data_IF_297673031563
#
_entry.id   IF_297673031563
#
_cell.length_a   1.000
_cell.length_b   1.000
_cell.length_c   1.000
_cell.angle_alpha   90.00
_cell.angle_beta   90.00
_cell.angle_gamma   90.00
#
_symmetry.space_group_name_H-M   'P 1'
#
loop_
_entity.id
_entity.type
_entity.pdbx_description
1 polymer ?
#
# COMPACT_ATOMS: atom_id res chain seq x y z
N UNK A 1 8.82 27.48 -7.23
CA UNK A 1 9.06 27.23 -5.49
C UNK A 1 8.80 25.98 -4.87
N UNK A 2 8.93 25.28 -3.90
CA UNK A 2 8.43 24.57 -3.24
C UNK A 2 7.51 24.62 -1.74
N UNK A 3 6.49 24.68 -2.18
CA UNK A 3 5.46 24.65 -1.43
C UNK A 3 5.48 23.50 0.20
N UNK A 4 5.25 24.49 1.17
CA UNK A 4 5.56 23.07 2.21
C UNK A 4 3.54 23.05 2.57
N UNK A 5 3.01 22.34 3.19
CA UNK A 5 1.69 22.06 3.54
C UNK A 5 1.72 21.12 4.75
N UNK A 6 1.57 21.88 5.61
CA UNK A 6 1.12 21.13 7.23
C UNK A 6 0.47 19.79 6.87
N UNK A 7 0.67 18.80 7.53
CA UNK A 7 -0.38 17.75 8.28
C UNK A 7 -1.44 17.73 8.65
N UNK A 8 -2.17 16.90 7.90
CA UNK A 8 -4.00 17.18 8.16
C UNK A 8 -4.46 18.52 8.00
N UNK A 9 -4.00 19.34 6.92
CA UNK A 9 -4.61 20.82 6.43
C UNK A 9 -4.96 20.39 5.21
N UNK A 10 -6.09 20.96 4.99
CA UNK A 10 -6.82 21.54 3.70
C UNK A 10 -5.92 21.97 3.06
N UNK A 11 -5.51 21.83 1.56
CA UNK A 11 -5.05 22.52 0.71
C UNK A 11 -6.25 22.10 -0.45
N UNK A 12 -6.23 23.65 -1.34
CA UNK A 12 -6.61 23.73 -2.93
C UNK A 12 -5.73 23.93 -4.02
N UNK A 13 -5.22 23.34 -4.79
CA UNK A 13 -4.91 23.39 -5.97
C UNK A 13 -5.27 23.69 -7.28
N UNK A 14 -5.11 24.58 -8.43
CA UNK A 14 -5.61 24.57 -9.86
C UNK A 14 -4.58 23.79 -10.68
N UNK A 15 -5.35 22.77 -11.48
CA UNK A 15 -4.01 22.21 -12.60
C UNK A 15 -5.15 22.60 -13.84
N UNK A 16 -4.69 22.60 -14.80
CA UNK A 16 -4.94 22.84 -16.18
C UNK A 16 -4.25 21.69 -16.92
N UNK A 17 -5.49 21.39 -17.54
CA UNK A 17 -4.91 19.80 -18.66
C UNK A 17 -3.44 19.65 -19.05
N UNK A 18 -3.03 18.47 -18.91
CA UNK A 18 -1.72 18.22 -18.62
C UNK A 18 -0.56 18.63 -18.19
N UNK A 19 -1.28 19.74 -16.54
CA UNK A 19 -0.36 19.28 -15.68
C UNK A 19 0.07 18.39 -14.83
N UNK A 20 1.23 18.43 -14.14
CA UNK A 20 1.40 17.37 -12.97
C UNK A 20 1.87 18.32 -11.61
N UNK A 21 1.14 17.74 -10.31
CA UNK A 21 1.31 18.52 -9.09
C UNK A 21 2.57 17.04 -8.86
N UNK A 22 3.24 17.05 -8.50
CA UNK A 22 4.23 16.46 -7.08
C UNK A 22 4.15 16.92 -5.51
N UNK A 23 3.72 15.71 -4.68
CA UNK A 23 3.69 16.27 -3.32
C UNK A 23 4.31 15.21 -2.46
N UNK A 24 5.45 15.48 -2.13
CA UNK A 24 6.42 14.50 -1.76
C UNK A 24 6.61 14.73 0.73
N UNK A 25 6.89 13.67 0.76
CA UNK A 25 7.08 14.73 2.85
C UNK A 25 8.57 14.68 2.58
N UNK A 26 8.39 15.47 3.40
CA UNK A 26 10.02 16.38 4.01
C UNK A 26 10.15 15.69 5.61
N UNK A 27 9.12 14.24 5.77
CA UNK A 27 9.49 13.69 7.25
C UNK A 27 10.76 13.02 7.18
N UNK A 28 10.98 12.62 8.34
CA UNK A 28 12.03 11.57 8.63
C UNK A 28 11.47 9.93 7.80
N UNK A 29 12.56 8.90 8.08
CA UNK A 29 12.31 7.77 7.27
C UNK A 29 11.16 7.18 7.95
N UNK A 30 10.54 6.45 6.77
CA UNK A 30 9.06 5.95 7.20
C UNK A 30 7.85 7.05 7.14
N UNK A 31 7.70 8.48 6.86
CA UNK A 31 7.03 9.30 6.64
C UNK A 31 5.73 9.20 5.13
N UNK A 32 5.11 9.33 5.58
CA UNK A 32 3.92 8.34 4.38
C UNK A 32 2.89 9.41 4.59
N UNK A 33 2.14 9.49 3.00
CA UNK A 33 0.77 9.84 2.92
C UNK A 33 0.33 9.15 2.68
N UNK A 34 -0.25 7.67 3.19
CA UNK A 34 -1.09 6.89 3.10
C UNK A 34 -2.45 7.41 4.09
N UNK A 35 -3.94 7.81 2.84
CA UNK A 35 -4.76 8.06 4.03
C UNK A 35 -5.21 9.03 3.73
N UNK A 36 -4.18 10.47 2.91
CA UNK A 36 -4.13 11.16 2.82
C UNK A 36 -5.33 11.29 1.86
N UNK A 37 -6.67 12.37 1.69
CA UNK A 37 -7.62 12.46 1.03
C UNK A 37 -7.40 13.49 -0.01
N UNK A 38 -7.94 13.10 -1.54
CA UNK A 38 -7.58 13.59 -3.10
C UNK A 38 -8.94 14.04 -3.45
N UNK A 39 -9.89 14.65 -3.43
CA UNK A 39 -11.01 15.47 -4.21
C UNK A 39 -10.88 16.68 -5.52
N UNK A 40 -11.45 16.42 -6.47
CA UNK A 40 -11.67 17.13 -8.08
C UNK A 40 -12.54 17.41 -8.15
N UNK A 41 -12.64 18.51 -8.87
CA UNK A 41 -13.97 18.98 -9.96
C UNK A 41 -14.54 18.03 -11.03
N UNK A 42 -12.99 17.76 -11.26
CA UNK A 42 -12.78 16.97 -12.77
C UNK A 42 -12.12 15.66 -12.97
N UNK A 43 -11.77 15.11 -13.70
CA UNK A 43 -11.18 13.67 -13.78
C UNK A 43 -9.19 13.91 -13.27
N UNK A 44 -8.90 13.38 -12.78
CA UNK A 44 -7.64 13.13 -12.64
C UNK A 44 -6.86 12.01 -12.27
N UNK A 45 -5.84 11.64 -12.74
CA UNK A 45 -4.85 10.45 -12.29
C UNK A 45 -4.22 10.74 -11.10
N UNK A 46 -3.98 9.82 -10.50
CA UNK A 46 -3.60 9.93 -8.95
C UNK A 46 -2.68 8.72 -9.08
N UNK A 47 -0.97 9.30 -8.68
CA UNK A 47 -0.22 7.78 -8.41
C UNK A 47 0.56 8.06 -6.91
N UNK A 48 0.53 7.06 -6.44
CA UNK A 48 1.04 6.49 -5.21
C UNK A 48 2.77 5.80 -5.05
N UNK A 49 3.39 6.42 -4.17
CA UNK A 49 4.87 5.65 -4.52
C UNK A 49 5.80 5.99 -3.84
N UNK A 50 7.06 5.60 -3.99
CA UNK A 50 8.45 6.07 -3.22
C UNK A 50 9.50 6.30 -4.08
N UNK A 51 10.23 7.08 -3.95
CA UNK A 51 11.46 6.78 -4.98
C UNK A 51 12.34 5.76 -4.74
N UNK A 52 12.47 5.41 -3.59
CA UNK A 52 13.80 4.56 -3.02
C UNK A 52 13.03 3.76 -1.83
N UNK A 53 12.46 2.88 -1.68
CA UNK A 53 11.23 2.98 -0.63
C UNK A 53 12.22 1.17 -0.11
N UNK A 54 12.62 1.14 1.12
CA UNK A 54 12.81 0.10 1.54
C UNK A 54 12.03 -0.86 2.22
N UNK A 55 11.47 -1.95 1.86
CA UNK A 55 9.94 -2.85 2.19
C UNK A 55 10.90 -4.30 3.08
N UNK A 56 11.02 -4.60 4.46
CA UNK A 56 10.19 -3.74 5.44
C UNK A 56 11.07 -2.54 5.52
N UNK A 57 10.55 -1.36 6.36
CA UNK A 57 11.57 -0.57 6.68
C UNK A 57 12.67 -0.56 7.52
N UNK A 58 13.62 -0.12 7.68
CA UNK A 58 14.98 -0.77 8.27
C UNK A 58 15.83 -1.89 7.05
N UNK A 59 15.31 -2.75 6.50
CA UNK A 59 15.73 -3.31 5.66
C UNK A 59 16.38 -2.95 4.45
N UNK A 60 17.52 -3.01 4.00
CA UNK A 60 18.71 -2.31 3.17
C UNK A 60 18.26 -2.88 1.73
N UNK A 61 18.67 -2.55 0.33
CA UNK A 61 17.94 -2.20 -1.04
C UNK A 61 16.73 -2.14 -1.34
N UNK A 62 16.56 -0.69 -0.88
CA UNK A 62 15.16 0.20 -1.87
C UNK A 62 15.02 -0.01 -3.24
N UNK A 63 14.17 0.05 -3.79
CA UNK A 63 13.56 0.30 -4.99
C UNK A 63 12.52 1.11 -5.36
N UNK A 64 12.56 1.73 -6.47
CA UNK A 64 11.40 2.58 -6.97
C UNK A 64 9.86 1.65 -6.61
N UNK A 65 8.55 2.68 -5.86
CA UNK A 65 7.16 2.15 -5.81
C UNK A 65 6.63 3.25 -7.07
N UNK A 66 5.60 2.46 -7.64
CA UNK A 66 4.82 3.21 -7.96
C UNK A 66 2.99 3.00 -8.22
N UNK A 67 2.17 3.12 -7.93
CA UNK A 67 1.51 2.63 -8.68
C UNK A 67 -0.31 3.81 -8.79
N UNK A 68 -0.89 3.64 -9.82
CA UNK A 68 -1.72 4.39 -9.90
C UNK A 68 -3.29 4.05 -9.17
N UNK A 69 -3.71 4.84 -8.38
CA UNK A 69 -4.52 4.60 -7.19
C UNK A 69 -6.06 4.99 -8.24
N UNK A 70 -6.62 3.86 -7.26
CA UNK A 70 -8.51 4.13 -7.90
C UNK A 70 -9.07 4.75 -7.07
N UNK A 71 -10.50 5.08 -7.41
CA UNK A 71 -11.24 6.19 -6.95
C UNK A 71 -12.01 5.07 -5.99
N UNK A 72 -12.34 5.99 -5.00
CA UNK A 72 -13.08 4.72 -3.42
C UNK A 72 -14.36 4.60 -4.30
N UNK A 73 -14.81 4.69 -5.90
CA UNK A 73 -15.44 4.19 -5.75
C UNK A 73 -15.71 2.77 -6.62
N UNK A 74 -14.29 2.64 -6.77
CA UNK A 74 -13.82 1.33 -7.55
C UNK A 74 -13.81 0.51 -6.42
N UNK A 75 -13.43 0.43 -5.31
CA UNK A 75 -12.93 -0.17 -4.07
C UNK A 75 -13.75 -1.00 -3.56
N UNK A 76 -13.58 -2.39 -3.21
CA UNK A 76 -14.56 -3.18 -2.63
C UNK A 76 -14.38 -3.85 -1.19
N UNK A 77 -14.73 -4.77 -0.94
CA UNK A 77 -15.50 -5.28 0.15
C UNK A 77 -14.92 -6.80 0.13
N UNK A 78 -14.56 -7.42 -0.74
CA UNK A 78 -13.78 -8.65 -0.65
C UNK A 78 -12.60 -8.75 -1.47
N UNK A 79 -11.42 -9.36 -1.16
CA UNK A 79 -10.22 -9.18 -1.36
C UNK A 79 -9.59 -10.83 -1.31
N UNK A 80 -9.03 -11.20 -2.40
CA UNK A 80 -8.18 -12.27 -2.19
C UNK A 80 -6.63 -12.13 -2.03
N UNK A 81 -5.62 -12.43 -1.20
CA UNK A 81 -4.65 -11.77 -0.58
C UNK A 81 -4.15 -12.77 -0.99
N UNK A 82 -3.41 -13.01 -1.97
CA UNK A 82 -2.04 -14.11 -2.30
C UNK A 82 -1.09 -13.47 -2.81
N UNK A 83 -0.01 -14.35 -1.24
CA UNK A 83 1.86 -14.18 -1.55
C UNK A 83 1.92 -14.05 -2.80
N UNK A 84 3.01 -13.12 -2.96
CA UNK A 84 4.33 -12.96 -3.86
C UNK A 84 4.83 -14.73 -4.00
N UNK A 85 5.01 -15.57 -5.08
CA UNK A 85 6.04 -16.10 -5.34
C UNK A 85 7.09 -16.24 -4.32
N UNK A 86 6.95 -17.44 -3.39
CA UNK A 86 7.79 -17.24 -2.49
C UNK A 86 9.27 -17.69 -2.76
N UNK A 87 10.28 -16.71 -2.56
CA UNK A 87 11.76 -16.90 -2.67
C UNK A 87 12.97 -17.64 -1.96
N UNK A 88 12.07 -17.95 -0.52
CA UNK A 88 12.64 -18.12 0.74
C UNK A 88 11.74 -18.67 1.66
N UNK A 89 12.17 -19.83 2.34
CA UNK A 89 11.38 -20.26 3.33
C UNK A 89 10.61 -19.79 4.63
N UNK A 90 11.03 -18.08 5.55
CA UNK A 90 11.27 -17.09 5.81
C UNK A 90 11.03 -16.07 5.31
N UNK A 91 10.25 -16.35 3.93
CA UNK A 91 9.64 -14.98 3.41
C UNK A 91 7.76 -14.63 3.70
N UNK A 92 7.87 -13.57 3.88
CA UNK A 92 6.11 -12.93 3.68
C UNK A 92 6.35 -11.59 2.84
N UNK A 93 4.84 -11.25 2.96
CA UNK A 93 4.10 -10.15 2.03
C UNK A 93 4.06 -9.15 3.00
N UNK A 94 3.70 -7.64 2.78
CA UNK A 94 3.12 -6.73 3.61
C UNK A 94 1.86 -6.14 2.94
N UNK A 95 1.14 -6.37 3.70
CA UNK A 95 -0.53 -5.73 3.23
C UNK A 95 -0.80 -4.59 4.01
N UNK A 96 -1.26 -3.88 2.88
CA UNK A 96 -2.01 -2.30 3.71
C UNK A 96 -3.06 -1.95 3.37
N UNK A 97 -3.94 -2.52 4.64
CA UNK A 97 -5.38 -1.77 4.23
C UNK A 97 -5.76 -0.38 4.48
N UNK A 98 -6.71 0.22 3.68
CA UNK A 98 -6.99 1.76 3.56
C UNK A 98 -8.45 1.86 3.76
N UNK A 99 -8.80 2.62 4.60
CA UNK A 99 -10.69 2.63 4.39
C UNK A 99 -11.07 3.86 3.39
N UNK A 100 -12.10 3.38 2.80
CA UNK A 100 -13.01 4.48 2.37
C UNK A 100 -13.83 5.26 2.97
N UNK A 101 -14.38 5.00 3.73
CA UNK A 101 -15.27 5.29 5.01
C UNK A 101 -14.80 5.51 6.33
N UNK A 102 -15.32 6.23 7.36
CA UNK A 102 -15.55 6.17 8.64
C UNK A 102 -15.46 4.96 8.82
N UNK A 103 -14.49 3.66 10.13
CA UNK A 103 -14.80 2.99 11.36
C UNK A 103 -15.00 1.57 9.90
N UNK A 104 -14.36 1.64 9.23
CA UNK A 104 -14.32 0.28 8.46
C UNK A 104 -13.58 -1.41 9.03
N UNK A 105 -14.87 -2.30 9.42
CA UNK A 105 -14.53 -3.51 10.38
C UNK A 105 -13.59 -4.53 9.14
N UNK A 106 -12.60 -5.16 9.21
CA UNK A 106 -12.12 -5.89 8.42
C UNK A 106 -11.79 -7.17 8.83
N UNK A 107 -12.15 -8.05 8.02
CA UNK A 107 -11.51 -9.66 8.61
C UNK A 107 -11.14 -10.32 7.67
N UNK A 108 -9.68 -11.15 8.26
CA UNK A 108 -8.89 -12.34 7.95
C UNK A 108 -9.68 -13.63 7.58
N UNK A 109 -9.52 -14.09 6.48
CA UNK A 109 -10.12 -15.69 6.12
C UNK A 109 -9.18 -16.59 5.43
N UNK A 110 -8.75 -17.69 6.20
CA UNK A 110 -8.56 -17.70 7.55
C UNK A 110 -7.79 -16.59 8.26
N UNK A 111 -8.12 -17.17 9.22
CA UNK A 111 -7.72 -15.83 10.73
C UNK A 111 -6.17 -15.63 10.80
N UNK A 112 -5.81 -14.16 10.07
CA UNK A 112 -4.41 -13.95 10.14
C UNK A 112 -3.83 -13.44 11.55
N UNK A 113 -2.34 -14.76 12.19
CA UNK A 113 -2.73 -13.65 13.64
C UNK A 113 -2.02 -12.39 14.14
N UNK A 114 -2.99 -11.79 14.90
CA UNK A 114 -3.59 -10.76 15.35
C UNK A 114 -3.93 -9.93 14.70
N UNK A 115 -4.68 -10.22 13.19
CA UNK A 115 -5.34 -9.25 12.38
C UNK A 115 -6.35 -10.38 12.31
N UNK A 116 -6.81 -10.83 13.12
CA UNK A 116 -8.08 -11.84 12.57
C UNK A 116 -9.51 -11.46 12.07
N UNK A 117 -9.67 -9.69 13.09
CA UNK A 117 -10.67 -8.93 12.89
C UNK A 117 -9.68 -7.45 13.66
N UNK A 118 -9.91 -6.63 12.68
CA UNK A 118 -9.90 -5.00 13.08
C UNK A 118 -10.29 -3.79 12.16
N UNK A 119 -10.17 -2.81 12.71
CA UNK A 119 -10.89 -1.62 12.24
C UNK A 119 -9.86 -1.19 11.74
N UNK A 120 -10.29 -0.50 10.41
CA UNK A 120 -9.41 0.58 9.58
C UNK A 120 -10.77 2.17 10.02
N UNK A 121 -9.65 3.32 9.80
CA UNK A 121 -10.00 4.72 10.21
C UNK A 121 -10.06 5.46 9.25
N UNK A 122 -11.01 6.63 8.12
CA UNK A 122 -10.60 7.09 7.07
C UNK A 122 -9.73 7.70 7.66
N UNK A 123 -8.51 7.28 6.62
CA UNK A 123 -7.67 8.52 6.50
C UNK A 123 -6.29 7.85 7.35
N UNK A 124 -6.16 6.76 7.75
CA UNK A 124 -5.49 5.49 8.18
C UNK A 124 -5.48 4.50 7.40
N UNK A 125 -3.98 3.92 7.53
CA UNK A 125 -3.76 2.20 6.99
C UNK A 125 -3.38 1.24 7.91
N UNK A 126 -3.99 0.17 7.86
CA UNK A 126 -3.50 -0.69 8.90
C UNK A 126 -3.05 -1.69 8.56
N UNK A 127 -1.15 -2.00 8.62
CA UNK A 127 -0.48 -2.68 7.84
C UNK A 127 -0.14 -3.77 8.47
N UNK A 128 0.43 -5.15 8.20
CA UNK A 128 0.37 -6.37 8.78
C UNK A 128 1.38 -7.12 7.52
N UNK A 129 2.08 -8.50 8.07
CA UNK A 129 2.79 -9.46 7.30
C UNK A 129 1.78 -10.71 7.57
N UNK A 130 1.78 -11.38 6.18
CA UNK A 130 1.95 -12.85 5.99
C UNK A 130 2.47 -13.16 5.46
N UNK A 131 2.60 -14.53 5.42
CA UNK A 131 3.27 -15.56 4.07
C UNK A 131 2.30 -16.74 3.69
N UNK A 132 0.49 -16.89 4.53
CA UNK A 132 -0.36 -17.19 3.39
C UNK A 132 -1.16 -16.48 3.16
N UNK A 133 -2.20 -17.54 1.88
CA UNK A 133 -3.23 -16.73 1.19
C UNK A 133 -4.08 -16.91 1.73
N UNK A 134 -5.09 -15.82 2.36
CA UNK A 134 -6.41 -14.65 3.00
C UNK A 134 -7.31 -14.24 1.92
N UNK A 135 -8.63 -14.43 2.62
CA UNK A 135 -9.32 -13.01 2.43
C UNK A 135 -9.43 -12.18 3.14
N UNK A 136 -9.59 -10.95 2.56
CA UNK A 136 -10.23 -10.06 3.39
C UNK A 136 -11.74 -9.82 3.24
N UNK A 137 -12.32 -9.46 4.32
CA UNK A 137 -14.38 -9.31 4.47
C UNK A 137 -14.27 -7.66 4.92
N UNK A 138 -14.39 -6.61 4.44
CA UNK A 138 -15.22 -5.49 5.38
C UNK A 138 -16.73 -5.32 5.07
N UNK A 139 -17.06 -4.48 6.14
CA UNK A 139 -18.40 -4.14 6.06
C UNK A 139 -18.65 -2.95 5.33
N UNK A 140 -17.11 -2.16 4.77
CA UNK A 140 -17.54 -0.89 3.86
C UNK A 140 -16.42 -0.90 2.50
N UNK A 141 -16.29 -0.05 1.77
CA UNK A 141 -15.13 0.27 0.93
C UNK A 141 -13.75 -0.23 1.29
N UNK A 142 -12.90 -0.72 0.94
CA UNK A 142 -11.78 -0.59 1.41
C UNK A 142 -10.58 -0.87 -0.27
N UNK A 143 -9.84 -0.29 -0.23
CA UNK A 143 -8.34 -0.29 -0.99
C UNK A 143 -7.30 -1.58 0.26
N UNK A 144 -6.61 -2.36 -1.13
CA UNK A 144 -5.14 -3.18 -0.47
C UNK A 144 -4.25 -3.09 -1.29
N UNK A 145 -2.94 -2.60 -0.81
CA UNK A 145 -2.10 -2.40 -1.30
C UNK A 145 -1.06 -3.43 -0.77
N UNK A 146 -0.50 -4.21 -1.47
CA UNK A 146 0.48 -5.58 -1.35
C UNK A 146 1.73 -5.14 -1.88
N UNK A 147 3.02 -5.57 -0.77
CA UNK A 147 4.23 -5.28 -1.41
C UNK A 147 4.67 -6.24 -0.77
N UNK A 148 5.81 -7.03 -1.89
CA UNK A 148 6.71 -7.61 -1.63
C UNK A 148 8.49 -7.17 -1.07
N UNK A 149 8.59 -7.81 -0.24
CA UNK A 149 10.04 -7.28 0.65
C UNK A 149 11.15 -7.46 -0.44
N UNK A 150 12.32 -6.83 0.41
CA UNK A 150 13.33 -6.06 -0.59
C UNK A 150 13.93 -8.05 -0.46
N UNK A 151 15.68 -8.05 -1.09
CA UNK A 151 16.02 -8.69 -1.38
C UNK A 151 17.24 -8.81 -0.31
N UNK A 152 17.84 -8.26 0.85
CA UNK A 152 18.32 -7.84 1.76
C UNK A 152 17.85 -8.61 2.68
N UNK A 153 16.38 -9.32 3.04
CA UNK A 153 15.57 -9.24 3.81
C UNK A 153 16.49 -10.68 4.29
N UNK A 154 16.83 -10.90 5.73
CA UNK A 154 17.44 -11.95 6.22
C UNK A 154 16.46 -13.78 6.00
N UNK A 155 17.60 -14.45 5.15
CA UNK A 155 16.89 -15.60 5.40
C UNK A 155 16.64 -16.07 3.19
N UNK A 156 16.82 -14.95 3.09
CA UNK A 156 16.65 -14.89 1.52
C UNK A 156 17.57 -15.80 1.13
N UNK A 157 17.36 -16.59 -0.16
CA UNK A 157 17.93 -17.30 -1.21
C UNK A 157 19.42 -16.58 -1.75
N UNK A 158 20.82 -16.20 -1.28
CA UNK A 158 21.47 -15.81 -1.90
C UNK A 158 21.89 -15.91 -3.33
N UNK A 159 22.33 -15.30 -4.17
CA UNK A 159 22.84 -15.14 -5.73
C UNK A 159 24.43 -15.44 -4.98
N UNK A 160 25.09 -16.15 -6.30
CA UNK A 160 26.63 -15.74 -6.60
C UNK A 160 27.24 -14.34 -5.70
N UNK A 161 26.32 -13.54 -5.94
CA UNK A 161 26.82 -11.62 -5.48
C UNK A 161 26.62 -11.51 -4.23
N UNK A 162 26.18 -12.41 -3.65
CA UNK A 162 25.69 -12.21 -1.99
C UNK A 162 24.60 -11.72 -2.08
N UNK A 163 23.66 -11.31 -3.02
CA UNK A 163 21.98 -10.72 -2.81
C UNK A 163 21.02 -11.74 -2.52
N UNK A 164 19.95 -11.44 -2.23
CA UNK A 164 18.85 -12.31 -2.33
C UNK A 164 18.64 -11.98 -3.52
N UNK A 165 17.06 -12.90 -3.79
CA UNK A 165 15.99 -12.88 -5.00
C UNK A 165 15.09 -11.67 -5.02
N UNK A 166 14.90 -10.64 -5.96
CA UNK A 166 14.02 -9.72 -6.11
C UNK A 166 14.23 -8.74 -5.31
N UNK A 167 13.22 -7.46 -5.67
CA UNK A 167 13.41 -6.03 -5.04
C UNK A 167 12.20 -5.71 -4.37
N UNK A 168 11.90 -4.77 -3.76
CA UNK A 168 10.65 -4.45 -3.02
C UNK A 168 9.69 -4.01 -4.27
N UNK A 169 8.85 -4.40 -4.29
CA UNK A 169 7.45 -3.92 -5.52
C UNK A 169 6.13 -4.12 -4.40
N UNK A 170 5.41 -3.17 -5.13
CA UNK A 170 4.32 -2.68 -5.31
C UNK A 170 3.07 -3.20 -5.89
N UNK A 171 1.97 -3.35 -5.59
CA UNK A 171 0.42 -3.72 -6.34
C UNK A 171 -0.75 -3.31 -5.36
N UNK A 172 -1.71 -2.97 -5.66
CA UNK A 172 -2.97 -2.79 -5.75
C UNK A 172 -3.66 -4.47 -5.92
N UNK A 173 -4.12 -4.72 -4.66
CA UNK A 173 -5.05 -5.78 -5.42
C UNK A 173 -6.41 -5.30 -6.10
N UNK A 174 -6.96 -6.61 -6.63
CA UNK A 174 -8.26 -6.16 -7.53
C UNK A 174 -9.59 -6.93 -6.09
N UNK A 175 -10.32 -6.17 -6.62
CA UNK A 175 -11.91 -6.55 -5.32
C UNK A 175 -12.53 -7.73 -6.00
N UNK A 176 -12.73 -8.50 -5.58
CA UNK A 176 -13.34 -9.54 -6.00
C UNK A 176 -14.78 -9.39 -6.84
N UNK A 177 -15.58 -8.31 -6.40
CA UNK A 177 -16.63 -7.52 -7.33
C UNK A 177 -16.14 -7.01 -8.95
N UNK A 178 -14.72 -7.13 -9.10
CA UNK A 178 -14.27 -7.19 -10.42
C UNK A 178 -13.62 -7.59 -11.08
N UNK A 179 -13.70 -9.16 -10.97
CA UNK A 179 -13.18 -10.72 -11.01
C UNK A 179 -14.60 -10.71 -12.54
N UNK A 180 -14.27 -11.23 -13.58
CA UNK A 180 -14.71 -11.81 -14.83
C UNK A 180 -15.27 -13.01 -14.96
#
# INVERSE_FOLDING_TARGET
GVWSISANTETHFVLKEGQVLNLETDGPQGADLTGSLITSDKGISVFGGHECANVPLGINACDHLEQQLTPVDAWGHMYIADPFKQRSPTQFDIWRVVGGASDITVKTIPPQPGYEQFVVHQGTGVTFMSSESFMLQANGPIMVGHFMIGSSYPGHIKTCEKTGIGDPAMTLDVPMKQYL
#
